data_IF_867769985395
#
_entry.id   IF_867769985395
#
_cell.length_a   1.000
_cell.length_b   1.000
_cell.length_c   1.000
_cell.angle_alpha   90.00
_cell.angle_beta   90.00
_cell.angle_gamma   90.00
#
_symmetry.space_group_name_H-M   'P 1'
#
loop_
_entity.id
_entity.type
_entity.pdbx_description
1 polymer ?
#
# COMPACT_ATOMS: atom_id res chain seq x y z
N UNK A 1 -23.61 32.03 -4.82
CA UNK A 1 -23.33 31.44 -3.17
C UNK A 1 -22.09 30.49 -3.00
N UNK A 2 -21.46 30.76 -1.86
CA UNK A 2 -20.33 29.56 -1.53
C UNK A 2 -21.10 28.21 -0.64
N UNK A 3 -20.85 27.23 -0.66
CA UNK A 3 -21.41 26.66 0.10
C UNK A 3 -20.01 26.68 0.86
N UNK A 4 -20.23 25.73 1.86
CA UNK A 4 -18.97 25.26 2.95
C UNK A 4 -18.68 24.32 2.67
N UNK A 5 -17.02 23.59 2.76
CA UNK A 5 -16.45 22.57 2.05
C UNK A 5 -16.59 21.42 3.28
N UNK A 6 -17.59 20.24 3.09
CA UNK A 6 -17.52 18.75 3.51
C UNK A 6 -16.63 17.79 3.03
N UNK A 7 -15.42 17.48 3.52
CA UNK A 7 -14.91 16.12 3.62
C UNK A 7 -15.43 14.86 3.18
N UNK A 8 -15.58 14.21 2.57
CA UNK A 8 -16.39 12.91 2.50
C UNK A 8 -15.29 11.58 2.56
N UNK A 9 -14.71 10.87 3.72
CA UNK A 9 -13.79 9.75 3.13
C UNK A 9 -14.06 8.58 2.90
N UNK A 10 -13.39 7.91 2.11
CA UNK A 10 -13.85 6.72 1.46
C UNK A 10 -12.89 5.61 1.77
N UNK A 11 -12.14 5.58 2.78
CA UNK A 11 -11.07 4.62 3.19
C UNK A 11 -12.14 3.28 3.17
N UNK A 12 -12.83 3.20 3.75
CA UNK A 12 -13.57 1.93 4.02
C UNK A 12 -14.31 1.24 3.19
N UNK A 13 -14.71 2.32 1.90
CA UNK A 13 -15.06 1.40 0.77
C UNK A 13 -14.06 0.68 -0.06
N UNK A 14 -12.55 0.70 0.27
CA UNK A 14 -11.24 0.77 -0.19
C UNK A 14 -10.62 -0.49 1.11
N UNK A 15 -10.91 -0.88 2.25
CA UNK A 15 -10.56 -1.70 3.14
C UNK A 15 -9.28 -0.87 3.77
N UNK A 16 -9.48 0.31 4.06
CA UNK A 16 -8.35 1.29 3.82
C UNK A 16 -8.83 1.17 6.01
N UNK A 17 -9.71 0.91 6.70
CA UNK A 17 -10.23 1.32 8.01
C UNK A 17 -9.18 0.60 8.97
N UNK A 18 -9.01 -0.48 8.49
CA UNK A 18 -8.00 -1.14 9.55
C UNK A 18 -6.38 -0.59 9.52
N UNK A 19 -5.91 -1.23 11.22
CA UNK A 19 -4.85 -1.15 11.38
C UNK A 19 -4.24 0.58 11.53
N UNK A 20 -5.51 1.07 11.72
CA UNK A 20 -4.66 2.67 11.58
C UNK A 20 -5.03 3.74 10.64
N UNK A 21 -5.87 3.07 9.34
CA UNK A 21 -5.87 4.08 8.18
C UNK A 21 -5.20 3.84 7.28
N UNK A 22 -5.12 4.63 5.86
CA UNK A 22 -4.28 4.74 4.92
C UNK A 22 -3.10 4.93 5.67
N UNK A 23 -2.39 5.42 6.66
CA UNK A 23 -1.23 5.80 6.97
C UNK A 23 -0.66 4.68 7.66
N UNK A 24 -1.25 3.45 7.56
CA UNK A 24 -0.75 1.99 8.62
C UNK A 24 0.43 1.64 7.62
N UNK A 25 0.44 2.21 6.31
CA UNK A 25 1.76 1.63 4.92
C UNK A 25 2.93 1.56 5.98
N UNK A 26 3.89 0.68 5.82
CA UNK A 26 5.34 0.48 6.45
C UNK A 26 5.85 0.71 5.33
N UNK A 27 5.70 0.58 3.63
CA UNK A 27 6.96 0.53 2.76
C UNK A 27 6.00 0.18 1.54
N UNK A 28 6.84 0.76 0.44
CA UNK A 28 6.14 0.52 -0.89
C UNK A 28 7.34 -0.29 -1.87
N UNK A 29 6.57 -1.69 -1.83
CA UNK A 29 7.28 -2.27 -3.15
C UNK A 29 7.79 -1.14 -4.42
N UNK A 30 8.98 -1.24 -5.07
CA UNK A 30 9.61 -0.21 -5.93
C UNK A 30 10.40 -0.86 -7.09
N UNK A 31 10.18 -2.10 -7.28
CA UNK A 31 10.55 -2.98 -8.38
C UNK A 31 10.63 -4.22 -8.25
N UNK A 32 9.54 -4.87 -9.43
CA UNK A 32 9.78 -6.49 -9.61
C UNK A 32 11.15 -6.76 -10.05
N UNK A 33 11.54 -7.96 -9.87
CA UNK A 33 12.97 -8.40 -10.19
C UNK A 33 12.81 -9.89 -10.82
N UNK A 34 13.32 -10.00 -11.25
CA UNK A 34 13.22 -11.85 -11.66
C UNK A 34 13.75 -12.88 -10.33
N UNK A 35 13.55 -13.95 -10.36
CA UNK A 35 13.55 -14.41 -9.06
C UNK A 35 13.04 -13.79 -7.32
N UNK A 36 12.47 -12.67 -7.67
CA UNK A 36 12.18 -12.37 -6.96
C UNK A 36 10.39 -12.43 -6.40
N UNK A 37 10.03 -12.05 -5.16
CA UNK A 37 8.82 -12.69 -4.20
C UNK A 37 8.11 -11.26 -3.72
N UNK A 38 7.03 -11.28 -3.94
CA UNK A 38 6.15 -10.48 -2.42
C UNK A 38 5.37 -10.93 -2.19
N UNK A 39 5.45 -11.95 -1.29
CA UNK A 39 4.32 -12.49 -0.62
C UNK A 39 3.44 -12.07 0.18
N UNK A 40 2.00 -12.15 0.68
CA UNK A 40 1.26 -11.30 1.57
C UNK A 40 -0.24 -11.85 1.66
N UNK A 41 -0.91 -11.34 2.69
CA UNK A 41 -2.57 -11.30 2.80
C UNK A 41 -2.77 -10.40 2.29
N UNK A 42 -3.82 -10.26 0.98
CA UNK A 42 -4.25 -8.68 0.35
C UNK A 42 -5.45 -8.01 1.26
N UNK A 43 -5.09 -7.13 2.07
CA UNK A 43 -5.93 -6.59 3.05
C UNK A 43 -6.70 -5.31 2.57
N UNK A 44 -6.35 -4.38 1.11
CA UNK A 44 -6.96 -3.14 0.64
C UNK A 44 -7.12 -3.25 -0.37
N UNK A 45 -7.67 -2.65 -1.39
CA UNK A 45 -7.13 -2.38 -2.80
C UNK A 45 -7.44 -0.85 -3.04
N UNK A 46 -6.85 -0.22 -3.23
CA UNK A 46 -7.36 1.30 -3.74
C UNK A 46 -6.64 2.16 -5.02
N UNK A 47 -7.64 2.00 -6.32
CA UNK A 47 -7.01 2.93 -7.52
C UNK A 47 -6.10 1.25 -7.97
N UNK A 48 -4.71 1.64 -8.47
CA UNK A 48 -3.67 1.19 -8.83
C UNK A 48 -3.22 -0.15 -7.92
N UNK A 49 -3.23 0.67 -6.18
CA UNK A 49 -2.62 0.00 -5.41
C UNK A 49 -3.33 -1.13 -4.36
N UNK A 50 -2.37 -2.33 -4.39
CA UNK A 50 -2.73 -2.96 -3.24
C UNK A 50 -2.01 -3.38 -2.23
N UNK A 51 -2.88 -3.49 -1.20
CA UNK A 51 -1.88 -3.17 0.25
C UNK A 51 -1.64 -4.98 0.42
N UNK A 52 -0.71 -5.63 0.74
CA UNK A 52 -0.78 -6.53 1.40
C UNK A 52 0.37 -6.37 2.55
N UNK A 53 -0.59 -7.40 3.72
CA UNK A 53 -0.15 -7.71 4.67
C UNK A 53 0.78 -8.94 4.89
N UNK A 54 2.20 -8.71 4.96
CA UNK A 54 3.42 -9.63 5.24
C UNK A 54 3.59 -10.10 6.14
N UNK A 55 4.63 -11.47 5.90
CA UNK A 55 5.21 -12.01 7.18
C UNK A 55 6.00 -11.28 7.98
N UNK A 56 5.78 -11.02 9.60
CA UNK A 56 6.03 -9.89 10.28
C UNK A 56 4.91 -8.99 11.05
N UNK A 57 3.68 -8.82 9.99
CA UNK A 57 3.07 -8.09 10.49
C UNK A 57 2.79 -6.40 9.90
N UNK A 58 3.74 -5.88 9.15
CA UNK A 58 3.88 -4.85 8.14
C UNK A 58 2.86 -4.87 7.00
N UNK A 59 2.51 -3.71 6.46
CA UNK A 59 1.82 -3.97 5.29
C UNK A 59 2.51 -2.86 4.41
N UNK A 60 2.72 -3.41 3.28
CA UNK A 60 3.52 -2.97 2.14
C UNK A 60 2.26 -2.66 0.75
N UNK A 61 2.70 -1.67 -0.20
CA UNK A 61 1.94 -1.24 -1.55
C UNK A 61 2.37 -1.58 -2.64
N UNK A 62 1.68 -2.34 -3.03
CA UNK A 62 2.19 -2.81 -4.65
C UNK A 62 1.43 -1.86 -5.65
N UNK A 63 2.14 -1.27 -6.66
CA UNK A 63 1.37 -1.10 -7.38
C UNK A 63 1.10 -2.15 -9.07
N UNK A 64 -0.45 -1.96 -9.33
CA UNK A 64 -0.33 -2.67 -10.71
C UNK A 64 -0.66 -2.77 -11.57
N UNK A 65 0.59 -1.52 -11.86
CA UNK A 65 1.12 -1.35 -13.24
C UNK A 65 2.49 -2.15 -13.09
N UNK A 66 2.84 -2.09 -11.71
CA UNK A 66 4.22 -3.02 -11.93
C UNK A 66 4.53 -4.40 -12.74
N UNK A 67 3.12 -4.85 -12.03
CA UNK A 67 2.57 -6.11 -12.08
C UNK A 67 2.97 -6.56 -14.05
N UNK A 68 2.76 -5.26 -15.02
CA UNK A 68 2.88 -5.90 -16.12
C UNK A 68 4.01 -6.36 -16.73
N UNK A 69 3.80 -7.80 -17.33
CA UNK A 69 4.78 -8.76 -17.87
C UNK A 69 5.25 -9.42 -16.95
N UNK A 70 4.55 -9.69 -15.59
CA UNK A 70 4.82 -10.66 -14.28
C UNK A 70 4.03 -11.37 -14.24
N UNK A 71 4.21 -13.13 -13.87
CA UNK A 71 3.08 -13.65 -13.82
C UNK A 71 2.79 -13.88 -12.21
N UNK A 72 1.57 -14.12 -12.09
CA UNK A 72 0.95 -14.27 -10.78
C UNK A 72 1.08 -16.13 -10.08
N UNK A 73 1.74 -16.31 -10.01
CA UNK A 73 2.07 -17.57 -9.38
C UNK A 73 1.74 -18.12 -7.92
N UNK A 74 1.54 -18.84 -7.14
CA UNK A 74 1.14 -19.48 -6.38
C UNK A 74 2.26 -19.35 -5.41
N UNK A 75 2.69 -18.58 -4.08
CA UNK A 75 3.53 -18.74 -2.90
C UNK A 75 3.57 -19.91 -2.64
N UNK A 76 5.70 -20.23 -2.66
CA UNK A 76 5.58 -21.28 -1.63
C UNK A 76 5.31 -20.68 0.18
N UNK A 77 5.23 -22.35 0.47
CA UNK A 77 5.24 -21.75 1.94
C UNK A 77 6.37 -21.05 2.52
N UNK A 78 5.89 -19.91 3.16
CA UNK A 78 6.45 -19.09 3.77
C UNK A 78 8.02 -18.45 3.07
N UNK A 79 7.20 -18.09 1.55
CA UNK A 79 7.42 -17.32 0.95
C UNK A 79 7.22 -15.43 1.43
N UNK A 80 8.42 -14.95 1.35
CA UNK A 80 8.36 -13.66 2.06
C UNK A 80 8.55 -12.27 0.68
N UNK A 81 9.44 -11.57 1.15
CA UNK A 81 9.57 -9.88 0.34
C UNK A 81 10.77 -10.23 0.00
N UNK A 82 11.26 -10.45 -1.03
CA UNK A 82 12.82 -10.35 -1.53
C UNK A 82 13.32 -9.10 -2.47
N UNK A 83 11.79 -8.27 -2.97
CA UNK A 83 12.00 -7.72 -3.74
C UNK A 83 12.62 -6.22 -2.95
N UNK A 84 13.06 -5.25 -3.58
CA UNK A 84 14.00 -3.77 -2.92
C UNK A 84 12.18 -3.21 -2.73
N UNK A 85 12.46 -2.72 -1.55
CA UNK A 85 11.22 -1.73 -0.98
C UNK A 85 11.64 -0.78 -0.03
N UNK A 86 10.82 0.44 -0.25
CA UNK A 86 11.07 1.89 0.22
C UNK A 86 10.34 2.02 1.36
N UNK A 87 11.17 2.17 2.80
CA UNK A 87 10.00 2.00 3.37
C UNK A 87 9.01 3.85 3.63
N UNK A 88 8.15 3.63 4.12
CA UNK A 88 7.06 4.46 4.47
C UNK A 88 7.25 5.61 5.27
N UNK A 89 8.15 6.41 5.83
CA UNK A 89 8.34 6.53 7.33
C UNK A 89 6.73 7.81 7.63
N UNK A 90 6.62 7.29 9.14
CA UNK A 90 5.33 7.63 9.55
C UNK A 90 6.03 8.89 10.15
N UNK A 91 6.07 10.06 9.76
CA UNK A 91 6.27 11.16 9.85
C UNK A 91 5.05 11.71 11.11
N UNK A 92 5.88 11.50 12.32
CA UNK A 92 4.55 11.72 13.62
C UNK A 92 4.19 13.15 13.90
N UNK A 93 4.48 14.17 12.70
CA UNK A 93 4.01 15.70 12.64
C UNK A 93 3.41 15.34 11.37
N UNK A 94 2.23 15.87 10.89
CA UNK A 94 1.24 15.58 9.80
C UNK A 94 3.03 16.68 9.03
N UNK A 95 3.12 15.77 7.77
CA UNK A 95 3.96 16.99 6.42
C UNK A 95 2.48 17.87 6.29
N UNK A 96 2.94 19.44 6.77
CA UNK A 96 2.17 20.52 6.63
C UNK A 96 2.10 20.19 4.58
N UNK A 97 1.10 19.96 4.37
CA UNK A 97 0.74 20.01 2.46
C UNK A 97 0.50 21.58 2.94
N UNK A 98 1.25 22.49 2.25
CA UNK A 98 1.06 23.87 2.00
C UNK A 98 0.58 24.51 0.93
N UNK A 99 -0.53 23.56 0.41
CA UNK A 99 -1.13 23.55 -0.51
C UNK A 99 -1.32 22.10 -1.34
N UNK A 100 -2.47 21.78 -1.57
CA UNK A 100 -3.07 21.43 -2.64
C UNK A 100 -4.37 21.58 -2.13
N UNK A 101 -4.95 23.38 -2.94
CA UNK A 101 -6.08 23.99 -3.06
C UNK A 101 -5.65 25.08 -1.74
#
# INVERSE_FOLDING_TARGET
ERVPFAAVDHSGAFGLDGRGGPAATDGVVRELVDGGAVAGRLVAAAGPDLHLEVAGGGVLVVDTRMLVGWELVAAGAGAGVTVPVRPVETTSGGAEQDGLF
#
